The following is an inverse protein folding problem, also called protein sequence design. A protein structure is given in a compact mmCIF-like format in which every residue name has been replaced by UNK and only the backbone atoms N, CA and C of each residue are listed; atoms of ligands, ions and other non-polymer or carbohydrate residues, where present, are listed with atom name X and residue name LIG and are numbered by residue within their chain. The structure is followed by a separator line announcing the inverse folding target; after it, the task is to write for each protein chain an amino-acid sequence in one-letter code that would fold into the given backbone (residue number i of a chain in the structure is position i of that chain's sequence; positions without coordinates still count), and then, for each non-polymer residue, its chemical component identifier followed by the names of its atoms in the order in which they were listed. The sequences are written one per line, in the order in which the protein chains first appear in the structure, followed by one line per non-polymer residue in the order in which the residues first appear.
data_IF_510766891470
#
_entry.id   IF_510766891470
#
_cell.length_a   1.000
_cell.length_b   1.000
_cell.length_c   1.000
_cell.angle_alpha   90.00
_cell.angle_beta   90.00
_cell.angle_gamma   90.00
#
_symmetry.space_group_name_H-M   'P 1'
#
loop_
_entity.id
_entity.type
_entity.pdbx_description
1 polymer ?
#
# COMPACT_ATOMS: atom_id res chain seq x y z
N UNK A 1 14.48 -15.14 -12.04
CA UNK A 1 14.24 -13.32 -11.14
C UNK A 1 13.19 -12.58 -12.59
N UNK A 2 11.65 -12.94 -11.22
CA UNK A 2 10.81 -12.41 -12.79
C UNK A 2 11.31 -10.89 -12.91
N UNK A 3 11.69 -10.81 -14.52
CA UNK A 3 11.86 -8.92 -14.84
C UNK A 3 11.21 -8.47 -15.55
N UNK A 4 9.54 -8.98 -14.95
CA UNK A 4 8.11 -8.36 -15.63
C UNK A 4 8.00 -7.58 -14.57
N UNK A 5 7.37 -6.52 -14.79
CA UNK A 5 7.09 -5.27 -13.67
C UNK A 5 5.67 -5.66 -13.41
N UNK A 6 5.55 -5.69 -12.09
CA UNK A 6 3.98 -5.68 -11.25
C UNK A 6 2.92 -4.51 -11.93
N UNK A 7 1.80 -4.68 -12.11
CA UNK A 7 0.97 -3.70 -12.44
C UNK A 7 0.34 -3.42 -11.16
N UNK A 8 0.34 -2.12 -10.26
CA UNK A 8 -0.71 -1.81 -9.73
C UNK A 8 -1.27 -0.32 -9.98
N UNK A 9 -2.44 -0.42 -9.79
CA UNK A 9 -3.65 0.67 -9.68
C UNK A 9 -3.60 1.36 -8.89
N UNK A 10 -3.78 2.62 -9.17
CA UNK A 10 -4.23 3.84 -7.99
C UNK A 10 -2.75 4.39 -7.19
N UNK A 11 -1.44 3.96 -7.61
CA UNK A 11 -0.31 3.95 -7.14
C UNK A 11 0.11 5.51 -6.35
N UNK A 12 0.11 5.46 -4.72
CA UNK A 12 0.39 6.11 -3.90
C UNK A 12 1.91 5.28 -3.27
N UNK A 13 3.19 5.59 -3.47
CA UNK A 13 4.25 4.94 -2.70
C UNK A 13 5.54 6.04 -2.08
N UNK A 14 6.21 5.41 -1.04
CA UNK A 14 6.73 6.23 -0.29
C UNK A 14 7.92 5.43 -0.40
N UNK A 15 9.04 6.14 -1.21
CA UNK A 15 10.74 5.08 -1.00
C UNK A 15 11.86 5.50 -0.67
N UNK A 16 12.54 4.74 -0.68
CA UNK A 16 14.10 4.89 -0.14
C UNK A 16 14.72 5.30 -0.96
N UNK A 17 15.79 6.05 -1.53
CA UNK A 17 17.04 5.65 -2.64
C UNK A 17 17.94 5.42 -1.21
N UNK A 18 18.92 5.10 -2.24
CA UNK A 18 20.49 4.44 -1.86
C UNK A 18 21.19 5.10 -3.26
N UNK A 19 22.59 6.24 -2.63
CA UNK A 19 23.41 6.37 -3.21
C UNK A 19 24.21 5.70 -3.47
N UNK A 20 25.11 5.53 -4.83
CA UNK A 20 25.51 4.46 -5.06
C UNK A 20 26.93 5.37 -5.31
N UNK A 21 27.31 6.49 -5.90
CA UNK A 21 28.39 7.24 -6.37
C UNK A 21 29.40 6.88 -5.23
N UNK A 22 30.93 6.61 -5.45
CA UNK A 22 31.78 6.65 -4.70
C UNK A 22 31.59 7.94 -3.43
N UNK A 23 31.88 8.66 -3.61
CA UNK A 23 32.09 9.98 -2.66
C UNK A 23 30.95 9.83 -1.70
N UNK A 24 29.70 9.55 -2.30
CA UNK A 24 28.67 10.05 -1.64
C UNK A 24 27.93 8.79 -1.04
N UNK A 25 28.46 7.45 -0.83
CA UNK A 25 27.96 5.74 -1.02
C UNK A 25 27.15 5.74 0.35
N UNK A 26 26.39 5.00 0.37
CA UNK A 26 25.21 4.89 1.23
C UNK A 26 24.46 6.06 1.86
N UNK A 27 24.22 7.23 1.34
CA UNK A 27 23.18 8.39 1.73
C UNK A 27 21.99 7.95 1.04
N UNK A 28 21.15 8.59 1.56
CA UNK A 28 19.48 7.95 1.38
C UNK A 28 19.22 8.95 1.09
N UNK A 29 17.66 8.87 0.29
CA UNK A 29 16.61 10.13 0.62
C UNK A 29 15.56 9.00 0.25
N UNK A 30 14.43 9.96 1.26
CA UNK A 30 13.07 9.24 1.26
C UNK A 30 12.15 10.29 0.39
N UNK A 31 11.38 9.86 -0.24
CA UNK A 31 10.11 10.65 -0.91
C UNK A 31 9.25 10.07 -1.06
N UNK A 32 8.09 10.92 -1.46
CA UNK A 32 6.97 10.08 -2.27
C UNK A 32 6.74 10.16 -3.68
N UNK A 33 5.84 9.46 -4.30
CA UNK A 33 5.96 9.76 -6.07
C UNK A 33 4.13 8.72 -6.10
N UNK A 34 3.59 9.60 -6.95
CA UNK A 34 2.27 8.33 -7.99
C UNK A 34 3.16 7.82 -9.16
N UNK A 35 4.75 7.79 -9.49
CA UNK A 35 5.19 7.07 -10.38
C UNK A 35 6.80 6.89 -10.54
N UNK A 36 7.00 5.86 -9.65
CA UNK A 36 8.26 5.29 -9.17
C UNK A 36 9.79 5.25 -10.51
N UNK A 37 8.99 4.97 -11.66
CA UNK A 37 9.87 4.73 -12.91
C UNK A 37 10.11 6.11 -13.10
N UNK A 38 9.46 7.09 -13.71
CA UNK A 38 9.59 8.78 -13.48
C UNK A 38 10.49 9.14 -12.73
N UNK A 39 9.96 9.10 -11.46
CA UNK A 39 10.83 9.76 -9.98
C UNK A 39 12.24 9.40 -10.21
N UNK A 40 12.50 8.26 -10.25
CA UNK A 40 14.09 7.75 -10.50
C UNK A 40 14.97 8.70 -11.86
N UNK A 41 14.15 8.55 -12.15
CA UNK A 41 14.88 9.04 -13.39
C UNK A 41 15.03 10.39 -13.17
N UNK A 42 14.36 11.48 -12.76
CA UNK A 42 14.55 12.68 -12.21
C UNK A 42 15.38 13.31 -11.47
N UNK A 43 15.58 11.76 -10.21
CA UNK A 43 16.31 12.36 -9.43
C UNK A 43 17.88 12.37 -9.66
N UNK A 44 18.22 11.13 -10.66
CA UNK A 44 19.27 11.07 -11.60
C UNK A 44 19.81 11.84 -12.47
N UNK A 45 18.88 12.51 -12.88
CA UNK A 45 18.90 13.76 -14.28
C UNK A 45 19.17 15.14 -13.20
N UNK A 46 18.67 15.10 -11.89
CA UNK A 46 19.16 16.21 -11.30
C UNK A 46 17.73 17.58 -11.53
N UNK A 47 18.13 18.41 -10.29
CA UNK A 47 16.88 19.30 -10.30
C UNK A 47 16.15 20.13 -11.27
N UNK A 48 17.10 20.42 -12.17
CA UNK A 48 16.44 20.83 -13.31
C UNK A 48 15.44 20.25 -13.93
N UNK A 49 15.76 18.99 -14.21
CA UNK A 49 14.70 17.68 -14.67
C UNK A 49 13.21 17.10 -13.60
N UNK A 50 13.37 18.06 -12.79
CA UNK A 50 12.21 17.84 -11.28
C UNK A 50 13.03 17.11 -10.33
N UNK A 51 13.97 16.90 -10.31
CA UNK A 51 14.62 15.92 -8.98
C UNK A 51 14.50 16.67 -7.69
N UNK A 52 14.55 15.98 -6.53
CA UNK A 52 15.00 17.19 -5.48
C UNK A 52 16.36 17.59 -5.39
N UNK A 53 15.99 19.12 -5.11
CA UNK A 53 17.22 19.58 -4.89
C UNK A 53 18.46 19.12 -3.96
N UNK A 54 18.07 17.81 -2.72
CA UNK A 54 19.05 17.10 -2.17
C UNK A 54 19.65 16.35 -2.50
N UNK A 55 19.14 15.82 -3.54
CA UNK A 55 19.72 14.49 -4.57
C UNK A 55 20.58 14.80 -5.90
N UNK A 56 20.47 16.30 -6.35
CA UNK A 56 20.76 16.85 -7.17
C UNK A 56 22.74 17.06 -7.35
N UNK A 57 23.31 16.37 -8.20
CA UNK A 57 25.24 16.36 -8.33
C UNK A 57 25.61 15.22 -7.39
N UNK A 58 24.25 14.29 -6.89
CA UNK A 58 25.29 13.41 -6.18
C UNK A 58 25.19 11.95 -6.42
N UNK A 59 24.17 11.63 -7.60
CA UNK A 59 23.88 10.31 -8.22
C UNK A 59 25.50 9.83 -8.51
N UNK A 60 24.97 8.39 -9.09
CA UNK A 60 23.67 7.50 -9.12
C UNK A 60 23.11 7.42 -7.95
N UNK A 61 21.54 7.10 -8.00
CA UNK A 61 20.99 6.63 -6.83
C UNK A 61 20.09 5.45 -7.66
N UNK A 62 19.90 5.02 -6.90
CA UNK A 62 18.85 3.56 -6.96
C UNK A 62 17.82 3.71 -5.87
N UNK A 63 16.91 3.25 -6.43
CA UNK A 63 15.36 2.93 -5.61
C UNK A 63 15.43 2.14 -4.85
N UNK A 64 15.50 1.39 -4.36
CA UNK A 64 16.04 0.22 -3.20
C UNK A 64 14.91 -0.43 -2.79
N UNK A 65 13.81 0.41 -2.04
CA UNK A 65 12.55 -0.25 -1.40
C UNK A 65 11.44 0.93 -1.29
N UNK A 66 10.34 0.85 -1.97
CA UNK A 66 9.43 1.38 -1.92
C UNK A 66 7.58 0.79 -0.82
N UNK A 67 7.36 1.34 -0.48
CA UNK A 67 6.12 1.28 0.20
C UNK A 67 5.44 2.17 -0.39
N UNK A 68 3.90 1.11 -0.70
CA UNK A 68 2.77 1.22 -1.38
C UNK A 68 1.58 0.56 -1.04
N UNK A 69 0.26 1.29 -1.66
CA UNK A 69 -1.07 0.63 -1.51
C UNK A 69 -1.46 1.94 -0.46
N UNK A 70 -0.98 2.91 -0.24
CA UNK A 70 -1.51 4.12 0.35
C UNK A 70 -3.13 4.46 -0.34
N UNK A 71 -4.32 4.87 0.81
CA UNK A 71 -4.98 5.15 0.38
C UNK A 71 -5.59 6.67 -0.66
N UNK A 72 -4.35 7.32 0.00
CA UNK A 72 -4.57 8.91 -1.17
C UNK A 72 -2.76 9.34 -0.46
N UNK A 73 -2.66 10.35 -1.48
CA UNK A 73 -1.45 11.27 -1.33
C UNK A 73 -1.29 11.64 0.34
N UNK A 74 -2.37 12.15 0.54
CA UNK A 74 -2.32 13.09 2.12
C UNK A 74 -1.89 11.63 3.39
N UNK A 75 -2.32 10.04 2.90
CA UNK A 75 -1.84 9.12 4.14
C UNK A 75 -0.17 9.03 3.75
N UNK A 76 -0.11 8.86 2.70
CA UNK A 76 1.58 8.71 2.11
C UNK A 76 2.29 10.07 1.93
N UNK A 77 2.03 11.18 2.44
CA UNK A 77 2.55 11.93 3.13
C UNK A 77 3.23 12.08 4.17
N UNK A 78 1.88 12.27 4.88
CA UNK A 78 2.50 11.90 6.50
C UNK A 78 3.38 10.61 6.89
N UNK A 79 3.29 9.80 6.42
CA UNK A 79 4.00 8.86 6.03
C UNK A 79 5.49 8.90 5.95
N UNK A 80 5.83 9.56 4.81
CA UNK A 80 6.60 10.77 3.97
C UNK A 80 8.18 11.23 5.15
N UNK A 81 6.67 12.28 5.79
CA UNK A 81 7.17 13.21 6.45
C UNK A 81 7.63 12.57 7.96
N UNK A 82 7.28 11.56 8.49
CA UNK A 82 7.14 11.06 9.83
C UNK A 82 8.38 9.68 9.42
N UNK A 83 8.83 9.51 8.42
CA UNK A 83 9.88 8.90 7.62
C UNK A 83 11.43 9.42 7.84
N UNK A 84 10.57 10.52 7.07
CA UNK A 84 12.20 11.94 6.81
C UNK A 84 12.79 12.17 8.52
N UNK A 85 11.69 12.48 9.32
CA UNK A 85 11.99 13.15 10.30
C UNK A 85 11.29 12.69 11.85
N UNK A 86 11.98 11.35 12.19
CA UNK A 86 11.53 10.43 12.73
C UNK A 86 11.80 11.04 14.69
N UNK A 87 12.26 11.94 14.39
CA UNK A 87 12.77 12.76 16.23
C UNK A 87 11.27 13.85 16.43
N UNK A 88 10.70 14.30 15.01
CA UNK A 88 9.69 15.23 15.52
C UNK A 88 8.58 14.66 15.29
N UNK A 89 8.23 12.86 15.60
CA UNK A 89 7.04 12.18 14.93
C UNK A 89 6.64 12.12 16.36
N UNK A 90 5.77 12.31 16.74
CA UNK A 90 4.99 11.59 17.88
C UNK A 90 4.66 9.96 18.12
N UNK A 91 4.71 10.14 17.05
CA UNK A 91 4.34 8.36 16.76
C UNK A 91 5.89 7.69 17.00
N UNK A 92 7.00 8.15 16.86
CA UNK A 92 8.23 7.49 16.91
C UNK A 92 8.82 8.28 17.89
N UNK A 93 8.23 8.17 19.39
CA UNK A 93 9.16 8.92 20.68
C UNK A 93 9.75 7.72 21.33
N UNK A 94 9.24 6.39 21.20
CA UNK A 94 9.57 5.36 21.70
C UNK A 94 11.28 4.63 21.18
N UNK A 95 11.35 4.97 19.96
CA UNK A 95 12.45 4.46 18.99
C UNK A 95 13.70 4.70 19.63
N UNK A 96 14.56 3.20 20.43
CA UNK A 96 15.46 3.24 20.36
C UNK A 96 16.62 3.96 19.38
N UNK A 97 17.17 5.14 19.72
CA UNK A 97 18.11 6.02 19.52
C UNK A 97 19.70 5.68 19.06
N UNK A 98 19.99 4.34 19.97
CA UNK A 98 21.35 3.65 19.69
C UNK A 98 21.43 3.28 18.56
N UNK A 99 21.70 3.77 17.54
CA UNK A 99 21.59 3.54 15.93
C UNK A 99 22.46 1.97 15.80
N UNK A 100 22.26 1.18 15.22
CA UNK A 100 23.01 0.40 14.63
C UNK A 100 24.28 0.60 13.58
N UNK A 101 25.27 0.95 14.71
CA UNK A 101 26.77 1.39 13.76
C UNK A 101 26.73 2.40 12.91
N UNK A 102 25.95 3.29 12.74
CA UNK A 102 26.29 4.47 12.57
C UNK A 102 25.95 4.56 10.85
N UNK A 103 25.16 3.49 10.35
CA UNK A 103 25.07 3.64 8.75
C UNK A 103 23.90 3.96 8.94
N UNK A 104 23.32 5.33 7.95
CA UNK A 104 21.49 5.97 7.59
C UNK A 104 20.92 5.05 7.22
N UNK A 105 21.23 4.06 6.32
CA UNK A 105 20.38 3.15 5.73
C UNK A 105 19.44 1.96 6.54
N UNK A 106 20.66 1.64 7.34
CA UNK A 106 19.82 1.16 8.48
C UNK A 106 18.84 1.38 9.21
N UNK A 107 19.38 2.20 9.89
CA UNK A 107 19.09 3.42 10.76
C UNK A 107 17.25 3.57 10.23
N UNK A 108 17.27 4.12 8.86
CA UNK A 108 16.01 4.16 7.79
C UNK A 108 14.98 2.87 7.88
N UNK A 109 15.85 1.94 7.35
CA UNK A 109 14.77 0.35 7.38
C UNK A 109 14.21 0.15 9.35
N UNK A 110 15.01 0.51 10.11
CA UNK A 110 14.28 0.36 11.44
C UNK A 110 13.29 1.13 11.82
N UNK A 111 13.61 2.59 11.16
CA UNK A 111 12.46 3.69 11.43
C UNK A 111 11.11 3.14 10.57
N UNK A 112 11.33 2.80 9.53
CA UNK A 112 10.61 2.22 8.44
C UNK A 112 10.03 0.87 9.35
N UNK A 113 10.31 -0.13 9.75
CA UNK A 113 9.84 -1.42 10.73
C UNK A 113 8.95 -0.99 11.81
N UNK A 114 9.39 -0.11 12.62
CA UNK A 114 8.42 0.48 13.82
C UNK A 114 7.58 1.21 12.82
N UNK A 115 7.27 2.19 11.97
CA UNK A 115 6.11 2.57 11.37
C UNK A 115 5.11 1.87 11.27
N UNK A 116 5.84 0.69 10.60
CA UNK A 116 4.37 -0.28 9.66
C UNK A 116 3.82 -0.86 10.50
N UNK A 117 4.42 -0.73 12.09
CA UNK A 117 3.51 -1.44 13.37
C UNK A 117 2.83 -0.53 13.93
N UNK A 118 3.39 1.00 13.48
CA UNK A 118 2.49 2.14 14.88
C UNK A 118 0.83 2.73 13.56
N UNK A 119 0.28 2.98 14.68
CA UNK A 119 -1.08 3.74 14.18
C UNK A 119 -0.66 4.81 13.46
N UNK A 120 -1.52 5.70 12.71
CA UNK A 120 -2.76 4.98 11.83
C UNK A 120 -2.26 3.77 10.45
N UNK A 121 -1.01 3.48 10.70
CA UNK A 121 -0.47 2.89 9.26
C UNK A 121 -0.20 1.40 9.50
N UNK A 122 -0.60 0.61 10.36
CA UNK A 122 -0.60 -0.73 10.69
C UNK A 122 -1.80 -1.05 10.40
N UNK A 123 -2.88 -0.24 10.00
CA UNK A 123 -4.02 -0.72 9.10
C UNK A 123 -4.44 -0.71 7.94
N UNK A 124 -3.62 -0.08 7.78
CA UNK A 124 -3.66 0.15 5.59
C UNK A 124 -3.27 -0.85 5.26
N UNK A 125 -3.68 -0.98 3.84
CA UNK A 125 -3.22 -2.20 3.03
C UNK A 125 -1.58 -1.85 2.19
N UNK A 126 -0.68 -1.94 3.54
CA UNK A 126 0.46 -1.24 2.81
C UNK A 126 1.54 -2.46 2.07
N UNK A 127 2.34 -2.50 1.49
CA UNK A 127 2.69 -3.55 0.57
C UNK A 127 4.25 -2.93 0.75
N UNK A 128 5.30 -3.44 1.06
CA UNK A 128 6.40 -3.34 1.37
C UNK A 128 7.64 -4.20 0.51
N UNK A 129 8.00 -2.88 -0.84
CA UNK A 129 8.43 -3.80 -2.03
C UNK A 129 9.64 -3.57 -2.24
N UNK A 130 10.78 -4.95 -2.25
CA UNK A 130 12.24 -4.35 -2.12
C UNK A 130 12.28 -4.71 -3.91
N UNK A 131 12.91 -3.09 -4.44
CA UNK A 131 13.18 -2.91 -6.10
C UNK A 131 14.59 -3.58 -6.49
N UNK A 132 15.32 -3.55 -5.18
CA UNK A 132 17.03 -3.97 -5.37
C UNK A 132 17.27 -5.11 -4.22
N UNK A 133 17.13 -5.98 -4.72
CA UNK A 133 17.56 -7.48 -3.60
C UNK A 133 18.58 -7.59 -2.62
N UNK A 134 19.86 -7.10 -3.57
CA UNK A 134 21.16 -6.35 -3.45
C UNK A 134 21.28 -5.74 -1.85
N UNK A 135 19.98 -4.83 -1.72
CA UNK A 135 20.00 -4.16 -0.84
C UNK A 135 19.40 -4.27 0.32
N UNK A 136 18.69 -5.40 0.34
CA UNK A 136 17.10 -6.04 1.32
C UNK A 136 18.20 -6.57 2.06
N UNK A 137 17.41 -6.05 3.60
CA UNK A 137 17.90 -6.47 5.10
C UNK A 137 16.89 -7.33 6.19
N UNK A 138 17.14 -8.33 6.62
CA UNK A 138 16.10 -8.72 7.24
C UNK A 138 15.54 -7.46 8.31
N UNK A 139 14.39 -7.88 9.15
CA UNK A 139 13.49 -7.18 9.58
C UNK A 139 13.78 -7.70 11.16
N UNK A 140 14.54 -6.81 12.15
CA UNK A 140 14.95 -7.33 13.22
C UNK A 140 13.61 -8.04 13.73
N UNK A 141 13.65 -9.47 14.80
CA UNK A 141 12.87 -10.13 15.08
C UNK A 141 11.82 -9.51 15.93
N UNK A 142 11.01 -9.66 15.83
CA UNK A 142 9.32 -9.21 16.16
C UNK A 142 9.17 -7.91 15.96
N UNK A 143 9.71 -7.36 14.91
CA UNK A 143 9.40 -5.98 13.67
C UNK A 143 9.10 -5.88 12.46
N UNK A 144 8.81 -7.47 12.34
CA UNK A 144 8.49 -7.81 10.51
C UNK A 144 7.38 -7.05 10.31
N UNK A 145 7.07 -6.54 9.45
CA UNK A 145 6.02 -6.14 8.80
C UNK A 145 4.39 -6.88 8.78
N UNK A 146 3.08 -6.34 9.74
CA UNK A 146 1.96 -6.63 10.04
C UNK A 146 2.27 -8.45 8.18
N UNK A 147 0.88 -8.95 9.09
CA UNK A 147 0.75 -10.14 8.13
C UNK A 147 -0.15 -9.78 6.62
N UNK A 148 -0.76 -8.82 7.11
CA UNK A 148 -1.62 -8.48 5.95
C UNK A 148 -0.86 -7.67 4.88
N UNK A 149 0.57 -7.02 5.34
CA UNK A 149 1.23 -5.71 4.50
C UNK A 149 2.37 -6.78 3.64
N UNK A 150 2.07 -7.49 2.90
CA UNK A 150 3.30 -8.24 1.87
C UNK A 150 3.95 -7.41 1.61
N UNK A 151 5.29 -8.72 1.71
CA UNK A 151 6.43 -8.52 1.37
C UNK A 151 6.58 -8.68 -0.02
N UNK A 152 7.16 -7.92 -1.21
CA UNK A 152 7.45 -7.95 -2.91
C UNK A 152 7.92 -7.74 -2.90
N UNK A 153 9.14 -8.14 -4.47
CA UNK A 153 10.25 -8.13 -4.86
C UNK A 153 9.77 -7.75 -6.29
N UNK A 154 10.77 -6.99 -6.80
CA UNK A 154 10.59 -6.29 -8.26
C UNK A 154 10.38 -5.48 -8.51
N UNK A 155 10.30 -4.97 -10.03
CA UNK A 155 10.02 -3.88 -10.07
C UNK A 155 8.50 -3.51 -10.30
N UNK A 156 7.79 -2.53 -10.30
CA UNK A 156 6.77 -1.61 -10.28
C UNK A 156 5.99 -1.15 -11.12
N UNK A 157 5.19 -1.04 -12.13
CA UNK A 157 4.53 -0.33 -12.58
C UNK A 157 3.20 0.42 -12.29
N UNK A 158 2.79 1.74 -12.43
CA UNK A 158 1.66 2.13 -11.94
C UNK A 158 0.86 2.51 -13.31
N UNK A 159 -0.64 1.96 -12.77
CA UNK A 159 -1.72 2.15 -13.36
C UNK A 159 -2.28 3.50 -13.17
N UNK A 160 -3.41 3.95 -13.89
CA UNK A 160 -4.57 4.73 -13.78
C UNK A 160 -5.57 3.83 -14.14
N UNK A 161 -6.60 3.80 -12.98
CA UNK A 161 -7.85 3.13 -12.90
C UNK A 161 -8.55 4.05 -14.15
N UNK A 162 -9.08 3.13 -14.95
CA UNK A 162 -10.12 3.83 -16.26
C UNK A 162 -11.35 4.36 -15.07
N UNK A 163 -11.70 5.94 -15.35
CA UNK A 163 -13.17 6.31 -13.96
C UNK A 163 -14.46 5.33 -14.93
N UNK A 164 -14.61 4.43 -14.77
CA UNK A 164 -15.86 3.92 -15.25
C UNK A 164 -17.06 4.96 -14.57
N UNK A 165 -16.75 6.35 -14.28
CA UNK A 165 -17.79 7.30 -14.67
C UNK A 165 -18.33 7.72 -15.76
N UNK A 166 -17.53 7.20 -16.85
CA UNK A 166 -17.87 7.79 -18.25
C UNK A 166 -18.93 6.63 -18.61
N UNK A 167 -19.09 5.48 -18.21
CA UNK A 167 -20.62 4.61 -18.46
C UNK A 167 -21.73 4.69 -17.73
N UNK A 168 -21.66 6.10 -16.99
CA UNK A 168 -23.15 6.28 -16.54
C UNK A 168 -23.99 6.61 -17.62
N UNK A 169 -24.01 5.83 -18.28
CA UNK A 169 -25.67 6.58 -18.92
C UNK A 169 -26.26 4.95 -19.36
N UNK A 170 -27.42 4.94 -19.15
CA UNK A 170 -28.08 3.18 -19.27
C UNK A 170 -28.02 2.26 -18.74
N UNK A 171 -27.94 2.16 -17.31
CA UNK A 171 -28.39 0.91 -16.19
C UNK A 171 -29.14 1.16 -15.48
N UNK A 172 -30.38 0.46 -15.39
CA UNK A 172 -31.86 1.23 -14.83
C UNK A 172 -31.41 0.83 -12.65
N UNK A 173 -32.27 2.26 -12.60
CA UNK A 173 -32.12 2.04 -11.01
C UNK A 173 -32.99 1.44 -10.70
N UNK A 174 -32.28 0.27 -9.82
CA UNK A 174 -32.77 -1.15 -9.32
C UNK A 174 -32.11 -0.62 -8.42
N UNK A 175 -32.89 0.05 -7.29
CA UNK A 175 -32.77 0.20 -5.40
C UNK A 175 -31.86 -0.75 -5.10
N UNK A 176 -30.29 -1.31 -5.30
CA UNK A 176 -29.99 -2.16 -4.67
C UNK A 176 -30.24 -1.71 -2.67
N UNK A 177 -30.68 -3.19 -2.50
CA UNK A 177 -30.58 -3.22 -0.69
C UNK A 177 -29.32 -3.92 -0.23
N UNK A 178 -29.16 -3.63 1.58
CA UNK A 178 -28.12 -3.70 2.48
C UNK A 178 -28.57 -5.30 2.35
N UNK A 179 -27.83 -6.31 2.49
CA UNK A 179 -27.87 -8.10 2.73
C UNK A 179 -27.85 -7.77 4.62
N UNK A 180 -27.37 -6.56 4.96
CA UNK A 180 -27.22 -6.59 6.89
C UNK A 180 -28.54 -5.63 7.29
N UNK A 181 -28.53 -4.40 6.40
CA UNK A 181 -29.70 -4.08 7.41
C UNK A 181 -31.16 -3.63 6.36
N UNK A 182 -31.07 -4.41 5.62
CA UNK A 182 -32.20 -4.07 4.73
C UNK A 182 -32.57 -3.37 4.07
N UNK A 183 -31.96 -2.28 4.44
CA UNK A 183 -31.85 -0.61 3.58
C UNK A 183 -31.41 -0.29 2.31
N UNK A 184 -31.90 0.50 1.61
CA UNK A 184 -31.34 0.83 0.06
C UNK A 184 -30.41 1.34 0.26
N UNK A 185 -29.26 1.04 -0.63
CA UNK A 185 -27.77 1.48 -0.53
C UNK A 185 -27.89 2.62 -1.90
N UNK A 186 -27.37 3.57 -1.61
CA UNK A 186 -26.30 4.56 -2.58
C UNK A 186 -25.19 3.62 -3.92
N UNK A 187 -25.08 3.71 -4.69
CA UNK A 187 -24.28 3.51 -5.37
C UNK A 187 -22.43 3.88 -4.27
N UNK A 188 -22.63 4.92 -4.58
CA UNK A 188 -21.42 5.98 -3.62
C UNK A 188 -21.02 5.00 -2.45
N UNK A 189 -21.86 3.79 -1.91
CA UNK A 189 -22.35 3.65 -0.67
C UNK A 189 -21.74 2.06 -0.68
N UNK A 190 -21.75 1.64 -1.80
CA UNK A 190 -21.83 0.09 -2.25
C UNK A 190 -20.36 -0.94 -2.13
N UNK A 191 -20.62 -1.83 -1.14
CA UNK A 191 -19.63 -2.49 -1.26
C UNK A 191 -20.07 -3.90 -1.51
N UNK A 192 -19.41 -4.69 -2.24
CA UNK A 192 -19.56 -6.09 -2.94
C UNK A 192 -18.53 -6.79 -2.07
N UNK A 193 -18.56 -8.40 -1.97
CA UNK A 193 -17.45 -9.30 -1.86
C UNK A 193 -16.83 -9.58 -2.93
N UNK A 194 -15.23 -10.29 -2.32
CA UNK A 194 -13.82 -10.27 -3.03
C UNK A 194 -14.59 -11.56 -4.94
N UNK A 195 -15.46 -12.37 -4.11
CA UNK A 195 -16.15 -13.16 -4.72
C UNK A 195 -16.86 -12.87 -5.79
N UNK A 196 -16.82 -12.86 -7.13
CA UNK A 196 -17.78 -12.07 -8.07
C UNK A 196 -18.79 -13.16 -8.20
N UNK A 197 -19.29 -14.42 -7.89
CA UNK A 197 -20.12 -15.15 -7.75
C UNK A 197 -21.35 -14.90 -6.22
N UNK A 198 -20.24 -13.89 -5.34
CA UNK A 198 -21.42 -13.91 -4.80
C UNK A 198 -22.51 -12.61 -4.33
N UNK A 199 -23.49 -13.02 -4.05
CA UNK A 199 -24.49 -11.89 -3.92
C UNK A 199 -24.30 -10.62 -2.98
N UNK A 200 -23.18 -10.51 -2.24
CA UNK A 200 -23.00 -9.17 -1.30
C UNK A 200 -23.16 -8.12 -1.80
N UNK A 201 -24.33 -7.43 -1.44
CA UNK A 201 -24.40 -5.77 -1.48
C UNK A 201 -24.43 -5.70 0.14
N UNK A 202 -23.74 -4.43 0.53
CA UNK A 202 -23.88 -3.86 1.95
C UNK A 202 -23.61 -2.75 1.64
N UNK A 203 -24.22 -1.78 2.46
CA UNK A 203 -23.47 -0.29 2.74
C UNK A 203 -21.87 -0.44 3.56
N UNK A 204 -21.20 0.51 3.20
CA UNK A 204 -19.40 0.91 3.65
C UNK A 204 -19.69 -0.29 5.17
N UNK A 205 -20.69 0.94 5.72
CA UNK A 205 -20.84 1.12 7.16
C UNK A 205 -21.09 -0.13 7.55
N UNK A 206 -22.40 -0.67 7.33
CA UNK A 206 -22.74 -1.98 7.98
C UNK A 206 -21.87 -3.04 7.72
N UNK A 207 -21.29 -3.12 6.54
CA UNK A 207 -20.01 -4.29 6.48
C UNK A 207 -18.64 -3.99 7.56
N UNK A 208 -18.23 -2.62 7.43
CA UNK A 208 -17.56 -2.58 7.95
C UNK A 208 -17.70 -3.04 9.87
N UNK A 209 -18.72 -2.39 10.49
CA UNK A 209 -19.31 -2.51 11.88
C UNK A 209 -19.73 -4.70 12.07
N UNK A 210 -20.25 -5.25 10.59
CA UNK A 210 -19.98 -6.69 10.61
C UNK A 210 -18.65 -7.05 11.02
N UNK A 211 -17.80 -7.21 10.18
CA UNK A 211 -16.03 -7.17 10.29
C UNK A 211 -15.22 -6.72 11.94
N UNK A 212 -15.82 -5.36 12.40
CA UNK A 212 -15.65 -5.28 13.67
C UNK A 212 -15.64 -5.89 14.59
N UNK A 213 -17.07 -6.34 14.90
CA UNK A 213 -17.39 -7.33 15.78
C UNK A 213 -16.98 -8.21 16.91
N UNK A 214 -15.22 -8.33 16.27
CA UNK A 214 -14.73 -8.81 17.23
C UNK A 214 -13.15 -8.14 17.88
N UNK A 215 -13.56 -7.00 17.24
CA UNK A 215 -12.21 -5.95 17.32
C UNK A 215 -12.35 -4.99 18.91
N UNK A 216 -11.10 -4.56 19.07
CA UNK A 216 -11.52 -3.61 20.38
C UNK A 216 -12.80 -2.80 20.35
N UNK A 217 -13.04 -2.34 21.41
CA UNK A 217 -14.05 -0.89 20.95
C UNK A 217 -13.26 0.35 20.46
N UNK A 218 -13.99 0.89 19.93
CA UNK A 218 -13.06 2.15 18.91
C UNK A 218 -12.80 2.05 17.95
N UNK A 219 -11.99 0.84 17.83
CA UNK A 219 -11.64 0.60 16.30
C UNK A 219 -12.30 0.82 15.20
N UNK A 220 -12.01 1.93 14.41
CA UNK A 220 -13.02 2.25 13.45
C UNK A 220 -12.69 1.69 11.95
N UNK A 221 -11.35 1.27 11.53
CA UNK A 221 -11.07 0.90 10.41
C UNK A 221 -10.93 -0.74 10.03
N UNK A 222 -11.80 -1.58 9.98
CA UNK A 222 -11.59 -2.73 9.98
C UNK A 222 -10.22 -3.11 9.24
N UNK A 223 -9.39 -4.87 9.42
CA UNK A 223 -8.42 -5.08 9.05
C UNK A 223 -8.94 -6.50 7.99
N UNK A 224 -9.46 -6.98 9.18
CA UNK A 224 -10.17 -8.39 7.81
C UNK A 224 -11.69 -8.96 8.57
N UNK A 225 -11.94 -9.86 7.76
CA UNK A 225 -12.84 -10.52 8.19
C UNK A 225 -14.07 -11.43 7.58
N UNK A 226 -14.93 -11.81 8.04
CA UNK A 226 -15.82 -12.59 6.97
C UNK A 226 -16.71 -12.60 6.42
N UNK A 227 -17.16 -12.69 4.61
CA UNK A 227 -18.61 -12.59 4.25
C UNK A 227 -19.87 -12.50 4.72
N UNK A 228 -20.15 -11.71 5.23
CA UNK A 228 -21.85 -12.52 6.01
C UNK A 228 -22.42 -13.05 5.19
N UNK A 229 -22.45 -13.20 3.25
CA UNK A 229 -23.41 -14.23 2.64
C UNK A 229 -22.05 -15.21 2.33
N UNK A 230 -21.09 -15.36 1.99
CA UNK A 230 -20.68 -17.05 1.72
C UNK A 230 -19.63 -17.00 2.61
N UNK A 231 -18.94 -16.42 3.78
CA UNK A 231 -18.35 -16.93 4.88
C UNK A 231 -16.55 -16.64 4.23
N UNK A 232 -16.46 -16.69 3.17
CA UNK A 232 -14.74 -15.79 2.94
C UNK A 232 -14.21 -15.07 3.38
N UNK A 233 -13.26 -15.35 4.25
CA UNK A 233 -12.30 -13.86 4.83
C UNK A 233 -11.95 -13.06 3.83
N UNK A 234 -11.98 -11.75 4.25
CA UNK A 234 -11.51 -10.46 2.96
C UNK A 234 -10.73 -9.86 4.21
N UNK A 235 -9.33 -9.39 3.68
CA UNK A 235 -8.96 -7.55 4.12
C UNK A 235 -9.71 -6.54 3.56
N UNK A 236 -10.35 -5.83 4.15
CA UNK A 236 -10.46 -4.54 4.36
C UNK A 236 -10.21 -4.22 3.18
N UNK A 237 -8.97 -3.56 3.00
CA UNK A 237 -8.16 -2.79 2.10
C UNK A 237 -8.49 -3.66 0.72
N UNK A 238 -8.62 -4.64 0.78
CA UNK A 238 -8.94 -5.18 -0.95
C UNK A 238 -10.49 -4.86 -1.33
N UNK A 239 -11.52 -5.11 -0.67
CA UNK A 239 -12.59 -4.46 -0.60
C UNK A 239 -13.20 -2.97 -0.83
N UNK A 240 -12.23 -2.34 -0.22
CA UNK A 240 -11.58 -0.77 -0.82
C UNK A 240 -10.93 -0.20 -1.80
N UNK A 241 -10.07 -1.08 -2.43
CA UNK A 241 -9.37 -0.98 -3.49
C UNK A 241 -10.51 -1.91 -4.76
N UNK A 242 -11.47 -2.36 -4.72
CA UNK A 242 -12.25 -3.22 -5.16
C UNK A 242 -13.41 -2.34 -5.82
N UNK A 243 -13.83 -1.82 -4.62
CA UNK A 243 -14.69 -0.29 -4.66
C UNK A 243 -14.61 0.53 -5.56
N UNK A 244 -13.12 0.98 -5.43
CA UNK A 244 -12.58 1.76 -6.48
C UNK A 244 -11.98 1.97 -8.32
N UNK A 245 -12.60 0.59 -8.43
CA UNK A 245 -12.49 -0.22 -9.65
C UNK A 245 -11.38 -0.79 -9.90
N UNK A 246 -10.38 -0.66 -8.98
CA UNK A 246 -9.13 -1.36 -9.02
C UNK A 246 -9.62 -3.29 -8.39
N UNK A 247 -8.73 -3.73 -9.56
CA UNK A 247 -8.87 -5.49 -9.89
C UNK A 247 -10.04 -5.52 -11.20
N UNK A 248 -10.45 -4.69 -11.61
CA UNK A 248 -11.16 -4.72 -13.02
C UNK A 248 -10.54 -5.72 -13.58
N UNK A 249 -10.76 -7.24 -13.93
CA UNK A 249 -10.42 -8.29 -14.17
C UNK A 249 -10.59 -7.50 -15.99
N UNK A 250 -9.46 -7.29 -16.59
CA UNK A 250 -9.72 -7.28 -18.28
C UNK A 250 -10.15 -8.64 -18.60
N UNK A 251 -11.23 -8.87 -19.49
CA UNK A 251 -11.51 -10.42 -20.16
C UNK A 251 -10.91 -11.30 -20.15
N UNK A 252 -9.64 -10.77 -20.47
CA UNK A 252 -8.36 -11.41 -20.85
C UNK A 252 -7.35 -12.76 -20.18
N UNK A 253 -7.86 -12.18 -18.51
CA UNK A 253 -7.41 -13.75 -17.28
C UNK A 253 -8.56 -14.43 -17.15
N UNK A 254 -9.02 -15.51 -18.21
CA UNK A 254 -9.48 -16.66 -17.69
C UNK A 254 -8.57 -17.55 -16.32
N UNK A 255 -10.00 -17.41 -15.55
CA UNK A 255 -9.63 -18.47 -14.58
C UNK A 255 -8.40 -19.29 -13.87
N UNK A 256 -7.73 -18.59 -13.27
CA UNK A 256 -6.19 -19.05 -12.12
C UNK A 256 -6.67 -18.04 -11.03
N UNK A 257 -7.47 -18.70 -10.33
CA UNK A 257 -7.58 -18.96 -8.73
C UNK A 257 -6.32 -17.76 -7.75
N UNK A 258 -7.03 -16.61 -7.74
CA UNK A 258 -6.01 -15.60 -6.81
C UNK A 258 -5.86 -16.74 -5.10
N UNK A 259 -7.26 -16.96 -4.57
CA UNK A 259 -7.55 -17.58 -3.74
C UNK A 259 -6.07 -18.70 -3.47
N UNK A 260 -5.63 -19.61 -4.26
CA UNK A 260 -4.80 -20.43 -3.97
C UNK A 260 -3.32 -19.84 -3.34
N UNK A 261 -3.13 -19.02 -4.22
CA UNK A 261 -1.83 -17.86 -4.04
C UNK A 261 -1.60 -17.73 -2.62
N UNK A 262 -2.42 -17.34 -2.00
CA UNK A 262 -2.47 -16.88 -0.23
C UNK A 262 -2.20 -17.89 0.24
N UNK A 263 -2.28 -19.47 0.07
CA UNK A 263 -2.53 -20.63 0.70
C UNK A 263 -0.89 -21.38 0.91
N UNK A 264 -0.21 -20.85 -0.02
CA UNK A 264 1.48 -21.32 -0.55
C UNK A 264 2.33 -20.87 -0.13
N UNK A 265 2.05 -19.68 1.05
CA UNK A 265 3.16 -18.73 2.14
C UNK A 265 3.04 -19.95 3.90
N UNK A 266 2.90 -20.99 3.60
CA UNK A 266 3.54 -21.93 4.86
C UNK A 266 4.54 -22.56 4.51
#
# INVERSE_FOLDING_TARGET
MCDKAEVVENFYGVYILYCINPKFRGRTYIGFTTDPNRRIKQHNKGQKAGGAFRTSNKGPWEMVLIVHGFPNDISALRFEWAWQHPDRSRRLQNLDRKGINGQQYNFRLQVLAHMLRAKPWSRLPLTVRWLKQEYMKEFPAGMEPPVHMPIAYGPVKPSKVKNSEETIDVLQQDDAMCLICKGLVKQSDIMRCLSSSCPLIAHIRCLASHMLQRELPGTILPLEGSCPSCGITMLWGDLVRLKRGCYQLTEDVKDEHWAEALSQIT
#
